data_IF_113713570033
#
_entry.id   IF_113713570033
#
_cell.length_a   1.000
_cell.length_b   1.000
_cell.length_c   1.000
_cell.angle_alpha   90.00
_cell.angle_beta   90.00
_cell.angle_gamma   90.00
#
_symmetry.space_group_name_H-M   'P 1'
#
loop_
_entity.id
_entity.type
_entity.pdbx_description
1 polymer ?
#
# COMPACT_ATOMS: atom_id res chain seq x y z
N UNK A 1 14.17 7.34 -27.72
CA UNK A 1 14.18 7.35 -26.23
C UNK A 1 12.81 7.75 -25.54
N UNK A 2 12.58 6.86 -25.28
CA UNK A 2 10.72 6.92 -24.47
C UNK A 2 10.59 6.97 -23.44
N UNK A 3 10.04 8.65 -23.20
CA UNK A 3 9.91 9.29 -21.86
C UNK A 3 9.02 8.13 -20.55
N UNK A 4 9.47 7.94 -19.97
CA UNK A 4 9.24 6.76 -18.59
C UNK A 4 7.80 6.96 -18.28
N UNK A 5 6.86 6.41 -18.47
CA UNK A 5 5.77 7.04 -17.92
C UNK A 5 6.09 6.64 -16.48
N UNK A 6 5.18 7.89 -15.07
CA UNK A 6 5.69 7.99 -14.29
C UNK A 6 4.29 6.97 -13.64
N UNK A 7 3.67 6.20 -14.08
CA UNK A 7 2.46 5.59 -13.76
C UNK A 7 2.65 4.49 -13.23
N UNK A 8 3.98 4.15 -13.30
CA UNK A 8 4.41 2.30 -12.96
C UNK A 8 5.60 2.63 -12.07
N UNK A 9 6.09 1.58 -10.90
CA UNK A 9 6.95 1.34 -10.73
C UNK A 9 8.16 0.18 -11.35
N UNK A 10 9.53 0.31 -10.99
CA UNK A 10 10.43 -0.61 -11.76
C UNK A 10 10.31 -1.83 -12.05
N UNK A 11 9.13 -2.35 -12.00
CA UNK A 11 8.58 -3.77 -12.61
C UNK A 11 7.20 -3.38 -13.32
N UNK A 12 6.91 -2.51 -13.89
CA UNK A 12 5.87 -2.03 -14.58
C UNK A 12 4.22 -1.92 -13.95
N UNK A 13 4.35 -2.04 -12.39
CA UNK A 13 3.20 -2.05 -11.34
C UNK A 13 2.51 -1.02 -11.40
N UNK A 14 1.30 -0.68 -11.77
CA UNK A 14 0.67 0.89 -11.56
C UNK A 14 0.60 1.55 -10.20
N UNK A 15 1.57 2.76 -9.97
CA UNK A 15 1.36 3.75 -8.99
C UNK A 15 0.53 4.13 -7.97
N UNK A 16 -1.14 3.60 -8.37
CA UNK A 16 -2.01 4.67 -8.40
C UNK A 16 -2.59 4.12 -7.51
N UNK A 17 -2.88 5.61 -6.22
CA UNK A 17 -3.54 4.75 -5.12
C UNK A 17 -5.52 5.11 -5.15
N UNK A 18 -5.37 5.92 -6.24
CA UNK A 18 -6.96 5.32 -6.67
C UNK A 18 -7.25 4.25 -6.80
N UNK A 19 -5.81 4.06 -8.29
CA UNK A 19 -6.43 2.13 -8.32
C UNK A 19 -6.64 1.24 -7.16
N UNK A 20 -5.50 1.26 -6.60
CA UNK A 20 -5.16 0.36 -5.24
C UNK A 20 -6.43 0.51 -4.54
N UNK A 21 -7.00 1.56 -3.78
CA UNK A 21 -8.11 1.36 -2.76
C UNK A 21 -9.25 1.40 -3.37
N UNK A 22 -9.23 1.50 -4.55
CA UNK A 22 -10.86 0.52 -5.20
C UNK A 22 -10.59 -0.91 -5.15
N UNK A 23 -9.96 -1.22 -5.75
CA UNK A 23 -9.64 -2.38 -5.74
C UNK A 23 -10.18 -3.02 -4.17
N UNK A 24 -8.86 -2.45 -3.44
CA UNK A 24 -9.26 -2.84 -1.71
C UNK A 24 -10.61 -3.14 -1.00
N UNK A 25 -11.31 -1.86 -1.80
CA UNK A 25 -12.78 -1.82 -1.29
C UNK A 25 -13.78 -2.79 -1.52
N UNK A 26 -13.48 -3.35 -3.38
CA UNK A 26 -14.17 -4.24 -3.82
C UNK A 26 -14.07 -5.53 -3.11
N UNK A 27 -12.99 -6.10 -2.90
CA UNK A 27 -12.05 -7.44 -1.90
C UNK A 27 -12.99 -7.30 -0.73
N UNK A 28 -12.57 -6.43 -0.10
CA UNK A 28 -12.90 -6.02 1.58
C UNK A 28 -13.39 -4.75 1.95
N UNK A 29 -14.92 -4.72 1.49
CA UNK A 29 -15.88 -3.53 1.78
C UNK A 29 -15.80 -2.94 3.69
N UNK A 30 -15.77 -4.51 4.02
CA UNK A 30 -15.53 -4.30 5.97
C UNK A 30 -14.47 -3.65 6.67
N UNK A 31 -13.34 -3.25 5.94
CA UNK A 31 -11.94 -2.33 5.71
C UNK A 31 -12.38 -0.96 6.04
N UNK A 32 -13.55 -0.76 5.23
CA UNK A 32 -14.20 1.04 5.12
C UNK A 32 -15.41 1.60 5.83
N UNK A 33 -14.93 2.59 6.51
CA UNK A 33 -16.62 2.75 7.31
C UNK A 33 -17.15 4.02 5.96
N UNK A 34 -18.20 4.33 6.17
CA UNK A 34 -19.22 5.47 5.47
C UNK A 34 -18.31 6.20 5.23
N UNK A 35 -17.69 7.05 6.54
CA UNK A 35 -16.84 8.08 5.94
C UNK A 35 -15.56 7.96 4.47
N UNK A 36 -14.97 7.18 5.10
CA UNK A 36 -13.99 6.30 4.08
C UNK A 36 -14.33 6.10 2.82
N UNK A 37 -15.79 5.71 3.02
CA UNK A 37 -16.38 5.51 1.14
C UNK A 37 -16.84 6.57 0.53
N UNK A 38 -17.16 7.66 1.30
CA UNK A 38 -17.53 8.62 0.78
C UNK A 38 -15.81 9.35 0.33
N UNK A 39 -15.18 9.68 1.02
CA UNK A 39 -13.99 10.16 0.74
C UNK A 39 -13.32 9.28 -0.48
N UNK A 40 -13.57 8.27 -0.74
CA UNK A 40 -12.96 7.27 -1.95
C UNK A 40 -13.74 7.73 -2.75
N UNK A 41 -15.04 7.64 -2.83
CA UNK A 41 -15.81 7.98 -3.92
C UNK A 41 -15.77 9.59 -4.29
N UNK A 42 -15.35 10.37 -3.26
CA UNK A 42 -14.84 11.55 -3.66
C UNK A 42 -13.56 12.27 -4.51
N UNK A 43 -12.95 11.25 -4.55
CA UNK A 43 -11.28 10.68 -4.88
C UNK A 43 -10.54 11.32 -4.15
N UNK A 44 -11.15 11.62 -2.43
CA UNK A 44 -9.92 12.14 -1.29
C UNK A 44 -9.50 10.74 -0.76
N UNK A 45 -8.37 11.40 0.09
CA UNK A 45 -7.39 10.10 1.04
C UNK A 45 -8.50 9.00 1.61
N UNK A 46 -9.09 8.13 1.87
CA UNK A 46 -9.20 7.26 3.50
C UNK A 46 -8.46 7.76 4.25
N UNK A 47 -8.67 7.35 5.42
CA UNK A 47 -8.06 7.30 6.83
C UNK A 47 -7.75 6.64 7.68
N UNK A 48 -7.14 5.96 8.43
CA UNK A 48 -6.90 5.21 9.10
C UNK A 48 -8.19 5.39 10.63
N UNK A 49 -9.00 5.11 10.60
CA UNK A 49 -10.17 5.56 11.70
C UNK A 49 -10.30 4.15 11.76
N UNK A 50 -11.46 4.27 13.14
CA UNK A 50 -11.67 3.01 13.90
C UNK A 50 -12.05 2.04 12.98
N UNK A 51 -12.55 1.90 12.34
CA UNK A 51 -13.16 1.05 10.99
C UNK A 51 -12.03 0.13 10.75
N UNK A 52 -11.02 0.76 9.73
CA UNK A 52 -9.75 0.18 9.53
C UNK A 52 -8.65 -0.20 10.36
N UNK A 53 -9.08 0.33 11.77
CA UNK A 53 -7.85 -0.22 12.54
C UNK A 53 -8.29 -1.63 13.52
N UNK A 54 -9.71 -1.90 13.81
CA UNK A 54 -10.38 -3.34 14.01
C UNK A 54 -9.51 -4.39 12.74
N UNK A 55 -9.49 -3.77 11.96
CA UNK A 55 -8.52 -5.08 10.69
C UNK A 55 -7.18 -4.71 11.29
N UNK A 56 -6.85 -3.73 11.12
CA UNK A 56 -5.29 -3.85 10.98
C UNK A 56 -4.74 -2.59 12.61
N UNK A 57 -4.69 -3.75 13.11
CA UNK A 57 -4.32 -3.52 14.80
C UNK A 57 -3.02 -2.94 14.82
N UNK A 58 -2.15 -3.57 14.22
CA UNK A 58 -0.83 -2.55 14.31
C UNK A 58 -0.43 -1.31 13.71
N UNK A 59 -2.02 -0.39 13.57
CA UNK A 59 -1.84 1.25 13.14
C UNK A 59 -2.33 1.84 14.10
N UNK A 60 -3.13 0.71 15.44
CA UNK A 60 -3.67 1.60 16.24
C UNK A 60 -2.90 2.31 17.55
N UNK A 61 -2.01 2.85 16.92
CA UNK A 61 -0.70 3.75 17.73
C UNK A 61 -1.35 5.32 17.68
N UNK A 62 -1.55 6.13 18.81
CA UNK A 62 -1.44 7.10 18.85
C UNK A 62 -1.53 8.53 17.74
N UNK A 63 -0.24 8.28 17.35
CA UNK A 63 0.51 9.47 16.56
C UNK A 63 -0.47 8.87 14.93
N UNK A 64 -0.77 7.76 14.72
CA UNK A 64 -1.12 7.24 13.25
C UNK A 64 -2.50 7.26 13.22
N UNK A 65 -3.36 7.19 14.07
CA UNK A 65 -5.05 7.86 14.11
C UNK A 65 -5.68 8.83 13.08
N UNK A 66 -6.51 8.69 12.63
CA UNK A 66 -6.95 9.71 11.57
C UNK A 66 -6.02 10.00 10.34
N UNK A 67 -4.47 9.30 10.11
CA UNK A 67 -3.72 9.97 9.52
C UNK A 67 -4.55 9.65 8.03
N UNK A 68 -4.05 10.03 6.85
CA UNK A 68 -4.62 9.63 5.40
C UNK A 68 -3.72 8.16 5.16
N UNK A 69 -4.56 7.09 4.46
CA UNK A 69 -3.48 5.87 3.69
C UNK A 69 -2.95 6.21 2.62
N UNK A 70 -1.81 5.93 2.21
CA UNK A 70 -1.58 5.93 1.07
C UNK A 70 -0.91 4.23 0.99
N UNK A 71 -0.98 3.99 -0.12
CA UNK A 71 -0.71 2.55 -0.47
C UNK A 71 1.20 2.52 -0.43
N UNK A 72 1.88 1.32 -0.17
CA UNK A 72 2.75 1.20 -0.56
C UNK A 72 3.50 0.10 -0.95
N UNK A 73 4.21 -0.21 -1.68
CA UNK A 73 5.11 -1.30 -2.15
C UNK A 73 6.10 -2.07 -1.23
N UNK A 74 5.53 -3.24 -1.30
CA UNK A 74 6.50 -3.93 -0.49
C UNK A 74 7.94 -4.20 -1.04
N UNK A 75 8.83 -4.13 -0.64
CA UNK A 75 10.40 -4.38 -1.45
C UNK A 75 10.51 -3.79 -2.53
N UNK A 76 9.70 -2.57 -2.96
CA UNK A 76 9.81 -1.90 -4.31
C UNK A 76 9.33 -3.03 -5.70
N UNK A 77 8.71 -4.03 -4.87
CA UNK A 77 8.03 -4.97 -5.53
C UNK A 77 6.83 -4.76 -6.32
N UNK A 78 5.39 -5.93 -6.74
CA UNK A 78 4.20 -6.03 -6.95
C UNK A 78 3.61 -6.34 -6.07
N UNK A 79 4.04 -6.51 -4.69
CA UNK A 79 2.64 -6.50 -3.60
C UNK A 79 2.57 -4.87 -2.94
N UNK A 80 1.27 -5.06 -2.69
CA UNK A 80 1.23 -3.36 -2.12
C UNK A 80 0.13 -3.62 -0.90
N UNK A 81 0.49 -2.58 0.07
CA UNK A 81 -0.41 -2.59 1.44
C UNK A 81 -0.57 -0.98 1.36
N UNK A 82 -1.70 -1.02 1.98
CA UNK A 82 -2.29 0.49 3.06
C UNK A 82 -1.63 0.75 4.15
N UNK A 83 -0.89 1.78 4.16
CA UNK A 83 -0.50 2.11 5.48
C UNK A 83 -0.55 4.01 5.61
N UNK A 84 -0.20 3.96 7.11
CA UNK A 84 -0.58 5.26 7.30
C UNK A 84 0.39 6.20 7.05
N UNK A 85 -0.06 7.65 6.19
CA UNK A 85 1.11 8.36 5.69
C UNK A 85 2.84 8.80 6.29
N UNK A 86 2.20 8.52 7.69
CA UNK A 86 3.02 9.03 8.83
C UNK A 86 4.21 7.84 8.15
N UNK A 87 4.10 7.07 8.10
CA UNK A 87 5.30 5.87 8.07
C UNK A 87 4.91 5.64 6.59
N UNK A 88 5.10 6.32 5.88
CA UNK A 88 5.60 6.49 4.15
C UNK A 88 6.15 8.09 4.23
N UNK A 89 7.44 8.22 5.01
CA UNK A 89 8.10 9.27 4.69
C UNK A 89 9.01 9.65 3.78
N UNK A 90 8.35 10.52 2.67
CA UNK A 90 8.90 9.93 0.75
C UNK A 90 9.55 8.45 0.30
N UNK A 91 10.22 9.02 -0.26
CA UNK A 91 11.27 7.87 -1.15
C UNK A 91 12.52 6.98 -0.57
N UNK A 92 12.67 7.98 0.36
CA UNK A 92 13.46 7.07 1.43
C UNK A 92 12.98 6.50 3.08
N UNK A 93 11.74 6.51 3.26
CA UNK A 93 11.37 6.70 4.43
C UNK A 93 11.89 4.72 4.67
N UNK A 94 10.14 4.05 4.50
CA UNK A 94 10.07 2.43 5.17
C UNK A 94 11.58 1.65 4.07
N UNK A 95 10.80 2.30 3.10
CA UNK A 95 12.42 1.72 1.69
C UNK A 95 13.46 1.65 2.36
N UNK A 96 14.28 2.91 2.89
CA UNK A 96 15.40 2.70 3.85
C UNK A 96 15.91 1.18 4.60
N UNK A 97 14.51 0.79 5.55
CA UNK A 97 14.81 -0.21 6.38
C UNK A 97 14.37 -1.28 5.22
N UNK A 98 13.45 -1.39 4.42
CA UNK A 98 13.47 -2.60 3.54
C UNK A 98 14.99 -2.96 2.79
N UNK A 99 15.95 -1.69 2.15
CA UNK A 99 17.26 -2.25 2.18
C UNK A 99 17.48 -2.43 3.37
N UNK A 100 17.94 -2.09 4.30
CA UNK A 100 18.82 -2.39 5.45
C UNK A 100 18.55 -4.14 5.81
N UNK A 101 17.08 -4.30 5.60
CA UNK A 101 16.75 -5.69 6.05
C UNK A 101 17.10 -6.26 4.89
N UNK A 102 17.22 -6.28 3.96
CA UNK A 102 17.37 -7.09 2.69
C UNK A 102 16.36 -7.98 2.01
N UNK A 103 15.17 -7.00 2.50
CA UNK A 103 13.79 -7.16 1.46
C UNK A 103 13.45 -6.86 -0.01
N UNK A 104 14.60 -5.51 -0.01
CA UNK A 104 14.71 -4.40 -1.37
C UNK A 104 14.40 -5.77 -3.06
N UNK A 105 13.95 -5.54 -3.51
CA UNK A 105 14.16 -6.14 -5.14
C UNK A 105 14.09 -7.86 -4.86
N UNK A 106 13.85 -8.55 -3.56
CA UNK A 106 13.29 -9.80 -3.75
C UNK A 106 11.60 -9.98 -3.65
N UNK A 107 11.15 -9.58 -4.24
CA UNK A 107 9.78 -9.70 -4.31
C UNK A 107 9.41 -10.73 -5.66
N UNK A 108 9.67 -10.14 -6.99
CA UNK A 108 10.09 -11.39 -7.72
C UNK A 108 10.50 -12.79 -7.64
N UNK A 109 12.33 -12.84 -6.77
CA UNK A 109 12.74 -13.86 -6.72
C UNK A 109 11.74 -14.73 -5.58
N UNK A 110 10.99 -14.30 -4.73
CA UNK A 110 10.56 -14.80 -3.75
C UNK A 110 9.04 -15.52 -4.44
N UNK A 111 8.17 -14.50 -5.48
CA UNK A 111 7.06 -15.09 -5.93
C UNK A 111 7.80 -16.04 -7.30
N UNK A 112 8.56 -16.25 -7.73
CA UNK A 112 8.88 -17.39 -8.53
C UNK A 112 9.60 -18.67 -7.38
N UNK A 113 10.24 -18.59 -6.37
CA UNK A 113 10.43 -19.42 -5.35
C UNK A 113 9.00 -20.17 -4.89
N UNK A 114 7.92 -19.32 -4.60
CA UNK A 114 6.74 -19.93 -4.52
C UNK A 114 6.03 -20.36 -5.21
N UNK A 115 6.36 -20.26 -6.45
CA UNK A 115 5.29 -20.83 -7.82
C UNK A 115 5.30 -22.18 -7.61
N UNK A 116 6.61 -22.85 -7.04
CA UNK A 116 6.77 -24.50 -6.67
C UNK A 116 5.45 -25.41 -5.84
N UNK A 117 4.58 -24.10 -4.95
CA UNK A 117 3.83 -24.75 -4.25
C UNK A 117 2.03 -24.32 -4.64
N UNK A 118 1.89 -23.73 -5.51
CA UNK A 118 1.33 -23.45 -6.31
C UNK A 118 0.86 -24.44 -7.78
N UNK A 119 -0.02 -25.44 -7.86
CA UNK A 119 0.03 -26.50 -8.96
C UNK A 119 -0.93 -26.26 -9.56
#
# INVERSE_FOLDING_TARGET
MGKRKQSVNSEGRLRDNKYYFNELYKLHPEYFSDPNIKNLNNGWAIVNDAVFRRHFPQYDIVGLKGKPLVHHHIGGGGQAMAIPQPLHPGSGGIHKFEKQIDIWGKDQENAERLQVFIK
#
